data_IF_378193648278
#
_entry.id   IF_378193648278
#
_cell.length_a   1.000
_cell.length_b   1.000
_cell.length_c   1.000
_cell.angle_alpha   90.00
_cell.angle_beta   90.00
_cell.angle_gamma   90.00
#
_symmetry.space_group_name_H-M   'P 1'
#
loop_
_entity.id
_entity.type
_entity.pdbx_description
1 polymer ?
#
# COMPACT_ATOMS: atom_id res chain seq x y z
N UNK A 1 -2.81 14.51 -15.17
CA UNK A 1 -2.69 13.88 -13.87
C UNK A 1 -1.74 12.82 -13.95
N UNK A 2 -1.15 12.65 -13.25
CA UNK A 2 0.10 10.91 -12.62
C UNK A 2 -0.81 10.10 -12.29
N UNK A 3 -0.49 9.31 -12.63
CA UNK A 3 -1.61 8.05 -12.08
C UNK A 3 -1.72 7.59 -10.37
N UNK A 4 -2.27 7.93 -9.83
CA UNK A 4 -2.44 7.03 -8.77
C UNK A 4 -1.99 5.66 -8.23
N UNK A 5 -0.83 5.70 -7.94
CA UNK A 5 -0.44 4.05 -7.91
C UNK A 5 -1.03 3.18 -6.40
N UNK A 6 -2.06 2.81 -7.04
CA UNK A 6 -3.05 2.04 -6.50
C UNK A 6 -2.59 0.72 -6.78
N UNK A 7 -2.74 -0.16 -5.82
CA UNK A 7 -2.61 -1.69 -5.53
C UNK A 7 -4.44 -2.15 -5.25
N UNK A 8 -4.47 -3.33 -5.80
CA UNK A 8 -5.83 -3.49 -5.55
C UNK A 8 -5.95 -5.12 -5.42
N UNK A 9 -6.48 -5.70 -4.93
CA UNK A 9 -6.37 -7.12 -4.65
C UNK A 9 -7.06 -7.74 -2.87
N UNK A 10 -6.86 -9.23 -2.76
CA UNK A 10 -7.01 -9.76 -1.76
C UNK A 10 -5.46 -9.96 -0.94
N UNK A 11 -5.09 -9.46 0.26
CA UNK A 11 -3.54 -9.40 0.23
C UNK A 11 -3.92 -8.93 2.13
N UNK A 12 -2.60 -9.48 2.76
CA UNK A 12 -2.83 -8.94 4.23
C UNK A 12 -0.80 -8.33 4.13
N UNK A 13 -0.69 -7.39 5.00
CA UNK A 13 0.05 -6.09 4.88
C UNK A 13 1.04 -6.48 6.14
N UNK A 14 2.16 -6.80 6.17
CA UNK A 14 3.28 -6.67 7.14
C UNK A 14 4.03 -5.62 7.37
N UNK A 15 3.91 -5.33 8.58
CA UNK A 15 4.65 -3.36 8.92
C UNK A 15 5.53 -4.30 10.11
N UNK A 16 6.57 -3.54 9.71
CA UNK A 16 8.01 -3.56 10.93
C UNK A 16 7.33 -2.69 11.94
N UNK A 17 7.33 -2.78 13.09
CA UNK A 17 7.46 -2.08 14.28
C UNK A 17 8.72 -1.08 14.43
N UNK A 18 8.48 0.44 14.46
CA UNK A 18 10.03 1.24 14.87
C UNK A 18 10.03 0.84 16.24
N UNK A 19 11.50 0.57 16.26
CA UNK A 19 12.01 -0.04 17.19
C UNK A 19 12.10 -1.40 18.22
N UNK A 20 11.33 -2.17 17.27
CA UNK A 20 11.58 -3.33 16.91
C UNK A 20 11.46 -4.31 15.82
N UNK A 21 12.25 -5.40 15.91
CA UNK A 21 12.46 -6.53 14.75
C UNK A 21 11.55 -7.19 14.30
N UNK A 22 10.30 -7.05 15.02
CA UNK A 22 8.85 -7.93 15.28
C UNK A 22 7.47 -6.88 14.06
N UNK A 23 7.07 -8.10 13.30
CA UNK A 23 6.13 -7.79 12.61
C UNK A 23 4.66 -7.25 12.99
N UNK A 24 4.28 -6.62 12.20
CA UNK A 24 2.48 -6.30 12.86
C UNK A 24 1.88 -6.55 11.94
N UNK A 25 0.85 -7.49 11.47
CA UNK A 25 -0.06 -8.00 10.61
C UNK A 25 -1.41 -7.21 9.98
N UNK A 26 -1.33 -6.41 9.31
CA UNK A 26 -3.16 -6.29 9.42
C UNK A 26 -3.54 -7.18 8.22
N UNK A 27 -4.97 -7.88 8.58
CA UNK A 27 -5.49 -8.79 8.02
C UNK A 27 -6.39 -8.20 6.72
N UNK A 28 -6.46 -9.34 5.89
CA UNK A 28 -7.46 -8.84 4.95
C UNK A 28 -7.71 -7.53 4.44
N UNK A 29 -6.87 -7.44 3.92
CA UNK A 29 -6.81 -5.46 3.31
C UNK A 29 -7.29 -5.75 1.70
N UNK A 30 -7.28 -5.17 1.11
CA UNK A 30 -8.21 -4.78 -0.20
C UNK A 30 -7.44 -3.89 -0.76
N UNK A 31 -7.10 -2.80 -0.94
CA UNK A 31 -6.57 -1.60 -1.23
C UNK A 31 -5.32 -0.98 -0.73
N UNK A 32 -4.21 -0.50 -1.26
CA UNK A 32 -3.11 0.28 -0.91
C UNK A 32 -2.85 1.61 -1.90
N UNK A 33 -3.11 2.35 -1.08
CA UNK A 33 -2.68 3.44 -2.32
C UNK A 33 -1.51 4.46 -1.72
N UNK A 34 -0.77 4.83 -2.59
CA UNK A 34 0.21 5.74 -2.54
C UNK A 34 -0.61 7.26 -2.79
N UNK A 35 -0.38 8.45 -1.68
CA UNK A 35 -0.99 9.55 -2.55
C UNK A 35 0.37 10.53 -2.02
N UNK A 36 0.27 11.31 -2.95
CA UNK A 36 1.78 12.35 -2.35
C UNK A 36 1.32 13.72 -3.02
N UNK A 37 1.54 14.58 -2.81
CA UNK A 37 1.00 16.30 -3.16
C UNK A 37 2.49 17.14 -2.70
N UNK A 38 2.42 18.07 -3.45
CA UNK A 38 3.32 19.08 -3.46
C UNK A 38 3.23 20.32 -2.43
N UNK A 39 3.71 20.53 -1.58
CA UNK A 39 3.48 21.86 -0.95
C UNK A 39 4.50 22.50 -0.53
N UNK A 40 4.42 24.01 -0.98
CA UNK A 40 5.57 25.12 -1.12
C UNK A 40 6.85 23.81 -2.01
N UNK A 41 7.64 23.89 -1.22
CA UNK A 41 9.07 23.56 -1.40
C UNK A 41 9.30 21.85 -1.13
N UNK A 42 8.48 21.47 -0.71
CA UNK A 42 8.49 19.90 -0.01
C UNK A 42 7.19 18.97 -0.56
N UNK A 43 6.85 17.67 -0.65
CA UNK A 43 6.48 16.94 -1.08
C UNK A 43 5.78 16.40 0.42
N UNK A 44 4.66 16.09 0.31
CA UNK A 44 3.67 15.56 1.53
C UNK A 44 3.05 14.03 1.37
N UNK A 45 3.51 13.30 1.93
CA UNK A 45 3.31 11.46 1.36
C UNK A 45 2.94 10.39 2.19
N UNK A 46 2.03 9.81 1.64
CA UNK A 46 0.92 9.09 2.58
C UNK A 46 0.95 7.50 2.10
N UNK A 47 1.03 6.23 2.82
CA UNK A 47 0.37 5.09 2.10
C UNK A 47 -0.41 5.02 3.04
N UNK A 48 -1.85 4.87 2.01
CA UNK A 48 -3.46 4.65 2.98
C UNK A 48 -3.34 2.84 2.48
N UNK A 49 -3.63 2.25 3.99
CA UNK A 49 -4.04 1.04 3.89
C UNK A 49 -5.78 1.01 4.32
N UNK A 50 -6.46 -0.05 3.14
CA UNK A 50 -7.85 -0.31 3.16
C UNK A 50 -8.21 -1.76 3.38
N UNK A 51 -9.54 -1.65 4.09
CA UNK A 51 -10.18 -3.12 4.14
C UNK A 51 -11.64 -2.12 3.83
N UNK A 52 -12.22 -2.87 2.45
CA UNK A 52 -13.47 -2.21 2.07
C UNK A 52 -13.06 -0.88 1.65
N UNK A 53 -14.65 -0.16 1.82
CA UNK A 53 -14.33 1.55 1.85
C UNK A 53 -13.36 2.22 3.12
N UNK A 54 -12.83 1.16 4.25
CA UNK A 54 -12.43 1.63 5.40
C UNK A 54 -11.13 1.69 5.29
N UNK A 55 -10.71 2.95 5.40
CA UNK A 55 -9.18 3.34 6.35
C UNK A 55 -8.60 2.75 7.17
N UNK A 56 -7.55 1.92 7.61
CA UNK A 56 -7.58 1.09 8.47
C UNK A 56 -6.08 1.78 8.83
N UNK A 57 -5.17 1.91 8.22
CA UNK A 57 -4.15 2.37 8.63
C UNK A 57 -3.69 3.30 7.60
N UNK A 58 -2.54 4.39 7.75
CA UNK A 58 -2.05 5.36 7.37
C UNK A 58 -0.55 5.48 7.71
N UNK A 59 0.34 5.77 7.06
CA UNK A 59 1.89 5.87 7.30
C UNK A 59 2.00 7.13 6.54
N UNK A 60 2.82 7.78 7.36
CA UNK A 60 3.27 9.28 6.65
C UNK A 60 4.92 8.94 6.67
N UNK A 61 4.70 8.79 5.27
CA UNK A 61 6.68 8.38 4.93
C UNK A 61 7.78 9.82 5.36
N UNK A 62 8.43 9.67 5.25
CA UNK A 62 9.40 10.64 5.64
C UNK A 62 9.83 10.90 4.54
N UNK A 63 9.99 12.61 4.17
CA UNK A 63 10.39 13.27 3.51
C UNK A 63 12.21 12.55 3.39
N UNK A 64 12.51 12.12 2.05
CA UNK A 64 13.83 11.77 1.25
C UNK A 64 14.56 13.26 1.74
N UNK A 65 15.92 12.94 1.44
CA UNK A 65 17.05 13.81 1.85
C UNK A 65 16.84 14.42 0.28
N UNK A 66 16.17 14.31 -0.64
CA UNK A 66 16.25 14.97 -1.57
C UNK A 66 14.60 15.94 -2.28
N UNK A 67 13.84 15.58 -1.01
CA UNK A 67 12.27 15.84 -1.56
C UNK A 67 11.83 15.85 -2.80
N UNK A 68 11.56 14.23 -2.77
CA UNK A 68 11.12 14.04 -4.36
C UNK A 68 10.13 12.97 -4.30
N UNK A 69 9.15 12.93 -5.52
CA UNK A 69 8.36 11.89 -5.09
C UNK A 69 8.99 10.28 -5.22
N UNK A 70 8.66 9.98 -4.76
CA UNK A 70 8.71 7.90 -5.14
C UNK A 70 8.64 7.58 -6.51
N UNK A 71 9.27 6.43 -7.19
CA UNK A 71 9.16 6.66 -8.46
C UNK A 71 8.01 5.27 -8.79
N UNK A 72 7.22 4.85 -7.34
CA UNK A 72 6.04 3.68 -7.47
C UNK A 72 5.79 3.63 -5.85
N UNK A 73 4.23 3.22 -5.91
CA UNK A 73 4.06 2.54 -4.28
C UNK A 73 5.00 1.75 -3.97
N UNK A 74 5.88 0.74 -4.77
CA UNK A 74 6.59 -0.06 -4.57
C UNK A 74 8.00 0.08 -3.61
N UNK A 75 8.36 0.98 -4.04
CA UNK A 75 9.77 1.88 -3.35
C UNK A 75 8.81 2.71 -2.45
N UNK A 76 7.81 3.21 -2.22
CA UNK A 76 7.29 4.02 -1.05
C UNK A 76 7.16 3.06 0.19
N UNK A 77 6.52 1.53 0.10
CA UNK A 77 6.39 0.33 0.69
C UNK A 77 7.57 0.13 1.40
N UNK A 78 8.61 0.00 0.84
CA UNK A 78 9.52 -0.67 1.22
C UNK A 78 11.02 0.48 1.98
N UNK A 79 10.30 1.45 1.54
CA UNK A 79 11.06 3.12 2.54
C UNK A 79 10.15 3.18 3.63
N UNK A 80 9.77 2.27 4.12
CA UNK A 80 8.87 1.88 5.76
C UNK A 80 8.86 0.57 5.81
N UNK A 81 9.81 -0.43 5.16
CA UNK A 81 9.49 -2.14 5.81
C UNK A 81 8.14 -2.55 5.83
N UNK A 82 7.23 -1.81 4.79
CA UNK A 82 5.89 -2.48 4.16
C UNK A 82 6.14 -4.15 3.27
N UNK A 83 5.47 -4.78 3.51
CA UNK A 83 5.55 -6.21 2.94
C UNK A 83 4.03 -6.35 2.84
N UNK A 84 3.58 -7.05 1.33
CA UNK A 84 2.24 -7.48 0.90
C UNK A 84 2.57 -8.79 0.77
N UNK A 85 1.84 -9.84 1.52
CA UNK A 85 0.93 -11.32 1.51
C UNK A 85 0.24 -11.14 0.61
N UNK A 86 0.21 -11.60 -0.58
CA UNK A 86 -1.05 -11.32 -1.90
C UNK A 86 -1.33 -12.96 -1.26
N UNK A 87 -2.50 -13.20 -1.53
CA UNK A 87 -3.64 -14.48 -1.43
C UNK A 87 -3.99 -14.97 -2.85
N UNK A 88 -3.03 -14.14 -4.30
CA UNK A 88 -3.59 -14.15 -5.45
C UNK A 88 -5.23 -13.83 -5.69
N UNK A 89 -5.21 -13.20 -6.53
CA UNK A 89 -7.13 -13.10 -7.05
C UNK A 89 -7.52 -14.48 -7.47
N UNK A 90 -8.58 -14.30 -6.10
CA UNK A 90 -9.62 -15.30 -6.71
C UNK A 90 -9.91 -15.99 -7.98
N UNK A 91 -9.18 -16.67 -8.98
CA UNK A 91 -9.75 -16.83 -10.25
C UNK A 91 -11.40 -17.13 -10.24
N UNK A 92 -12.41 -16.40 -10.37
CA UNK A 92 -13.89 -17.20 -10.35
C UNK A 92 -13.81 -18.07 -11.11
N UNK A 93 -13.47 -19.19 -10.58
CA UNK A 93 -14.61 -20.25 -11.49
C UNK A 93 -16.05 -20.48 -11.65
N UNK A 94 -15.95 -19.17 -12.44
CA UNK A 94 -16.95 -19.38 -13.32
C UNK A 94 -17.57 -20.47 -14.32
N UNK A 95 -18.55 -21.65 -13.46
CA UNK A 95 -18.63 -22.33 -14.02
C UNK A 95 -19.58 -22.07 -15.59
N UNK A 96 -18.97 -22.85 -16.28
CA UNK A 96 -19.91 -22.94 -17.80
C UNK A 96 -19.81 -24.38 -18.25
N UNK A 97 -20.81 -25.26 -17.26
CA UNK A 97 -21.42 -26.67 -17.60
C UNK A 97 -22.32 -26.40 -18.97
N UNK A 98 -22.09 -26.26 -19.82
CA UNK A 98 -22.26 -26.14 -20.92
C UNK A 98 -23.52 -27.56 -21.66
N UNK A 99 -24.88 -27.48 -20.84
CA UNK A 99 -25.34 -28.98 -21.62
C UNK A 99 -24.69 -28.99 -22.84
#
# INVERSE_FOLDING_TARGET
MKNKDVIEGEFDVLIKQKNTEEKSRLFNCDKIEYLHSKQGDFFDHHIMIYRGKKLIFKVWLPNSAKDKEFKSLKEALESVDIELIDFGRRERCGSKVKN
#
